data_IF_137566700522
#
_entry.id   IF_137566700522
#
_cell.length_a   1.000
_cell.length_b   1.000
_cell.length_c   1.000
_cell.angle_alpha   90.00
_cell.angle_beta   90.00
_cell.angle_gamma   90.00
#
_symmetry.space_group_name_H-M   'P 1'
#
loop_
_entity.id
_entity.type
_entity.pdbx_description
1 polymer ?
#
# COMPACT_ATOMS: atom_id res chain seq x y z
N UNK A 1 3.27 26.59 7.79
CA UNK A 1 3.58 27.06 9.16
C UNK A 1 1.96 26.66 9.78
N UNK A 2 0.90 26.78 9.21
CA UNK A 2 -0.32 27.25 9.77
C UNK A 2 -1.16 25.93 10.02
N UNK A 3 -1.13 25.04 9.41
CA UNK A 3 -1.73 24.11 9.45
C UNK A 3 -1.50 22.75 10.70
N UNK A 4 0.08 22.65 10.97
CA UNK A 4 0.55 22.09 12.24
C UNK A 4 0.41 22.65 13.57
N UNK A 5 -0.10 24.34 13.71
CA UNK A 5 -0.14 24.94 14.71
C UNK A 5 -2.06 24.64 15.00
N UNK A 6 -2.45 24.46 14.05
CA UNK A 6 -3.92 24.42 14.50
C UNK A 6 -4.38 22.92 14.70
N UNK A 7 -3.28 21.96 14.55
CA UNK A 7 -3.44 20.37 15.20
C UNK A 7 -3.18 20.11 16.56
N UNK A 8 -2.18 21.32 17.09
CA UNK A 8 -1.48 21.07 18.42
C UNK A 8 -2.51 21.58 19.46
N UNK A 9 -3.03 22.31 18.75
CA UNK A 9 -3.54 23.40 19.99
C UNK A 9 -5.64 22.65 20.22
N UNK A 10 -5.36 21.58 19.33
CA UNK A 10 -6.60 20.80 19.74
C UNK A 10 -7.16 19.90 20.12
N UNK A 11 -8.16 19.14 21.02
CA UNK A 11 -8.04 18.08 21.15
C UNK A 11 -8.55 17.22 20.37
N UNK A 12 -8.51 15.90 20.21
CA UNK A 12 -9.10 14.66 19.61
C UNK A 12 -10.51 14.92 18.71
N UNK A 13 -11.49 15.18 20.05
CA UNK A 13 -12.71 15.54 18.79
C UNK A 13 -12.67 17.13 18.31
N UNK A 14 -11.88 18.29 18.64
CA UNK A 14 -11.93 19.27 17.72
C UNK A 14 -11.20 18.91 16.75
N UNK A 15 -9.94 17.91 16.43
CA UNK A 15 -9.67 17.95 15.40
C UNK A 15 -10.17 17.02 14.36
N UNK A 16 -11.08 15.81 14.67
CA UNK A 16 -11.44 15.15 13.89
C UNK A 16 -13.17 16.33 13.43
N UNK A 17 -13.77 16.88 13.82
CA UNK A 17 -14.58 18.21 13.51
C UNK A 17 -13.91 18.80 12.62
N UNK A 18 -12.57 19.38 12.89
CA UNK A 18 -12.32 20.68 12.34
C UNK A 18 -12.99 20.68 10.74
N UNK A 19 -12.69 19.89 10.11
CA UNK A 19 -13.23 19.64 8.45
C UNK A 19 -15.27 20.08 8.24
N UNK A 20 -16.05 19.29 9.55
CA UNK A 20 -17.05 19.59 9.44
C UNK A 20 -17.60 21.08 9.91
N UNK A 21 -16.88 21.68 10.42
CA UNK A 21 -17.72 22.95 10.49
C UNK A 21 -18.22 24.18 9.33
N UNK A 22 -17.00 23.77 8.43
CA UNK A 22 -16.67 24.34 6.99
C UNK A 22 -17.57 23.32 5.99
N UNK A 23 -18.48 22.14 6.26
CA UNK A 23 -18.91 21.68 5.09
C UNK A 23 -20.30 22.20 5.62
N UNK A 24 -21.17 22.34 4.47
CA UNK A 24 -22.54 22.46 4.14
C UNK A 24 -23.41 21.00 3.60
N UNK A 25 -24.49 21.35 4.39
CA UNK A 25 -26.28 20.11 4.04
C UNK A 25 -26.98 20.98 3.35
N UNK A 26 -27.67 20.21 2.45
CA UNK A 26 -28.71 20.89 2.16
C UNK A 26 -30.07 21.36 3.29
N UNK A 27 -30.82 21.96 3.01
CA UNK A 27 -31.83 22.89 4.37
C UNK A 27 -33.15 22.90 3.78
N UNK A 28 -33.73 21.84 4.04
CA UNK A 28 -35.36 21.56 3.17
C UNK A 28 -34.95 21.00 1.90
N UNK A 29 -36.43 20.83 0.98
CA UNK A 29 -36.49 20.62 -0.01
C UNK A 29 -36.09 21.64 -1.14
N UNK A 30 -35.45 21.45 -2.11
CA UNK A 30 -35.03 22.33 -3.69
C UNK A 30 -36.33 23.26 -3.83
N UNK A 31 -36.56 24.32 -3.74
CA UNK A 31 -37.29 25.62 -4.42
C UNK A 31 -37.05 25.88 -6.09
N UNK A 32 -38.03 26.38 -6.40
CA UNK A 32 -37.76 27.41 -7.86
C UNK A 32 -37.86 28.19 -7.31
N UNK A 33 -36.96 29.06 -7.99
CA UNK A 33 -36.33 30.89 -7.56
C UNK A 33 -37.35 31.62 -8.76
N UNK A 34 -37.39 32.92 -8.45
CA UNK A 34 -38.06 33.91 -9.36
C UNK A 34 -38.16 33.92 -10.78
N UNK A 35 -36.61 33.28 -11.15
CA UNK A 35 -36.30 33.36 -12.08
C UNK A 35 -36.10 31.85 -13.01
N UNK A 36 -36.77 30.93 -12.41
CA UNK A 36 -37.01 29.56 -12.68
C UNK A 36 -35.95 28.26 -12.31
N UNK A 37 -34.96 29.01 -11.89
CA UNK A 37 -33.79 28.19 -11.26
C UNK A 37 -34.64 27.03 -10.16
N UNK A 38 -33.90 25.84 -10.20
CA UNK A 38 -34.54 25.12 -8.86
C UNK A 38 -32.83 25.42 -8.17
N UNK A 39 -33.15 25.92 -6.95
CA UNK A 39 -32.38 26.24 -5.81
C UNK A 39 -32.58 25.54 -4.67
N UNK A 40 -31.43 24.91 -4.38
CA UNK A 40 -31.05 24.55 -2.91
C UNK A 40 -30.38 24.78 -1.72
N UNK A 41 -31.47 25.37 -0.44
CA UNK A 41 -30.72 26.12 0.65
C UNK A 41 -29.96 25.33 0.82
N UNK A 42 -28.76 25.73 1.65
CA UNK A 42 -27.59 25.58 2.41
C UNK A 42 -27.32 25.83 3.96
N UNK A 43 -27.31 25.11 4.46
CA UNK A 43 -27.09 24.95 5.73
C UNK A 43 -25.72 24.59 6.47
N UNK A 44 -25.33 25.40 7.58
CA UNK A 44 -23.63 24.09 8.14
C UNK A 44 -24.79 23.51 8.86
N UNK A 45 -23.63 22.12 9.48
CA UNK A 45 -23.96 20.85 10.33
C UNK A 45 -24.41 21.82 11.78
N UNK A 46 -25.22 21.40 12.29
CA UNK A 46 -25.72 21.41 13.72
C UNK A 46 -24.56 20.29 14.55
N UNK A 47 -24.02 21.56 15.86
CA UNK A 47 -23.75 21.02 16.73
C UNK A 47 -23.84 19.50 17.26
N UNK A 48 -25.02 19.14 17.06
CA UNK A 48 -25.43 17.51 17.21
C UNK A 48 -25.10 16.76 16.17
N UNK A 49 -24.90 17.12 15.06
CA UNK A 49 -25.18 16.58 13.67
C UNK A 49 -23.07 16.52 13.70
N UNK A 50 -22.89 17.45 14.13
CA UNK A 50 -20.93 17.44 14.03
C UNK A 50 -20.94 16.02 15.44
N UNK A 51 -21.18 16.26 16.73
CA UNK A 51 -20.74 15.36 17.59
C UNK A 51 -21.38 13.92 16.65
N UNK A 52 -22.14 13.58 16.56
CA UNK A 52 -22.82 12.08 16.12
C UNK A 52 -21.66 11.72 14.94
N UNK A 53 -21.26 12.07 13.71
CA UNK A 53 -20.33 12.39 13.16
C UNK A 53 -18.95 11.86 13.37
N UNK A 54 -18.25 12.85 14.45
CA UNK A 54 -17.26 12.52 15.14
C UNK A 54 -17.48 11.53 15.93
N UNK A 55 -18.29 10.90 17.11
CA UNK A 55 -18.50 9.57 17.22
C UNK A 55 -18.41 8.59 17.00
N UNK A 56 -19.13 8.65 15.74
CA UNK A 56 -18.85 7.51 14.85
C UNK A 56 -17.78 7.01 14.28
N UNK A 57 -16.63 8.39 13.72
CA UNK A 57 -15.71 8.16 13.03
C UNK A 57 -14.95 7.71 14.16
N UNK A 58 -14.81 8.30 15.57
CA UNK A 58 -13.61 7.76 17.14
C UNK A 58 -14.07 6.19 16.53
N UNK A 59 -15.32 5.81 17.27
CA UNK A 59 -15.84 4.15 16.88
C UNK A 59 -15.29 3.40 15.92
N UNK A 60 -14.99 4.28 14.60
CA UNK A 60 -14.55 3.26 13.71
C UNK A 60 -13.10 2.88 13.57
N UNK A 61 -12.62 3.94 14.47
CA UNK A 61 -10.87 3.64 14.80
C UNK A 61 -10.37 3.00 16.27
N UNK A 62 -11.48 2.77 16.82
CA UNK A 62 -11.31 2.14 18.55
C UNK A 62 -10.80 3.34 19.35
N UNK A 63 -11.14 4.29 19.75
CA UNK A 63 -10.88 5.58 20.07
C UNK A 63 -12.30 6.44 20.77
N UNK A 64 -12.79 5.97 20.86
CA UNK A 64 -14.39 6.38 21.69
C UNK A 64 -13.75 7.35 22.83
N UNK A 65 -13.22 6.71 23.88
CA UNK A 65 -13.13 7.38 25.19
C UNK A 65 -12.36 8.39 24.39
N UNK A 66 -11.31 8.28 23.58
CA UNK A 66 -10.29 9.76 23.42
C UNK A 66 -10.66 11.00 23.03
N UNK A 67 -11.58 11.45 22.53
CA UNK A 67 -12.10 12.81 22.29
C UNK A 67 -11.95 13.80 22.91
N UNK A 68 -11.47 13.79 24.21
CA UNK A 68 -11.28 15.00 25.16
C UNK A 68 -9.91 15.13 25.29
N UNK A 69 -8.28 13.91 24.65
CA UNK A 69 -7.61 14.12 25.30
C UNK A 69 -6.92 15.16 24.00
N UNK A 70 -5.47 15.56 24.51
CA UNK A 70 -4.66 16.30 23.82
C UNK A 70 -4.53 15.23 22.55
N UNK A 71 -3.83 15.54 21.34
CA UNK A 71 -3.25 14.35 20.20
C UNK A 71 -1.65 14.46 20.70
N UNK A 72 -1.64 15.17 21.40
CA UNK A 72 0.26 15.23 21.96
C UNK A 72 0.52 14.30 22.89
N UNK A 73 -0.74 13.71 23.31
CA UNK A 73 -0.93 12.93 24.81
C UNK A 73 -1.01 11.62 24.39
N UNK A 74 -1.34 11.13 22.35
CA UNK A 74 -1.44 9.68 22.09
C UNK A 74 -0.19 9.56 21.95
N UNK A 75 -0.41 7.80 21.83
CA UNK A 75 1.24 6.66 20.94
C UNK A 75 0.84 7.45 19.62
N UNK A 76 2.18 7.09 18.65
CA UNK A 76 2.16 7.36 17.49
C UNK A 76 0.91 6.62 16.75
N UNK A 77 0.72 5.21 17.07
CA UNK A 77 -0.45 4.15 16.45
C UNK A 77 -1.89 5.41 16.52
N UNK A 78 -1.69 5.71 17.80
CA UNK A 78 -3.06 6.52 18.12
C UNK A 78 -2.88 7.88 17.37
N UNK A 79 -2.39 8.58 17.29
CA UNK A 79 -2.44 9.89 16.45
C UNK A 79 -2.16 9.12 14.79
N UNK A 80 -2.31 8.50 14.62
CA UNK A 80 -2.07 8.25 13.23
C UNK A 80 -3.69 7.78 12.98
N UNK A 81 -4.51 6.97 13.99
CA UNK A 81 -5.91 6.78 13.79
C UNK A 81 -6.86 7.86 14.02
N UNK A 82 -6.03 8.79 14.79
CA UNK A 82 -7.04 9.82 15.05
C UNK A 82 -6.92 10.93 13.20
N UNK A 83 -5.64 10.56 12.81
CA UNK A 83 -5.49 11.69 11.56
C UNK A 83 -6.82 10.60 10.34
N UNK A 84 -6.55 9.29 10.46
CA UNK A 84 -7.63 8.28 9.73
C UNK A 84 -8.99 8.63 10.25
N UNK A 85 -9.16 8.84 10.96
CA UNK A 85 -10.64 9.65 11.43
C UNK A 85 -11.36 10.64 10.92
N UNK A 86 -10.41 11.80 10.98
CA UNK A 86 -10.78 12.97 10.30
C UNK A 86 -10.69 12.70 9.10
N UNK A 87 -10.38 12.07 8.28
CA UNK A 87 -10.31 12.20 6.79
C UNK A 87 -11.83 11.32 6.65
N UNK A 88 -11.60 10.24 7.48
CA UNK A 88 -13.48 9.36 7.26
C UNK A 88 -14.33 10.15 7.78
N UNK A 89 -14.47 11.39 8.42
CA UNK A 89 -15.79 11.63 9.24
C UNK A 89 -16.26 12.48 7.82
N UNK A 90 -15.62 12.99 6.97
CA UNK A 90 -16.60 13.53 5.63
C UNK A 90 -17.01 12.45 4.76
N UNK A 91 -16.96 11.44 5.01
CA UNK A 91 -17.41 9.86 4.26
C UNK A 91 -16.80 9.96 3.25
N UNK A 92 -15.61 10.17 2.75
CA UNK A 92 -14.90 9.60 1.37
C UNK A 92 -15.21 8.99 0.80
N UNK A 93 -15.32 8.73 -0.82
CA UNK A 93 -15.28 7.86 -1.68
C UNK A 93 -13.91 7.25 -1.67
N UNK A 94 -12.62 7.95 -1.56
CA UNK A 94 -11.30 7.31 -1.83
C UNK A 94 -10.42 7.72 -0.80
N UNK A 95 -10.06 7.06 0.04
CA UNK A 95 -8.94 7.71 0.97
C UNK A 95 -7.71 7.64 0.62
N UNK A 96 -6.92 8.99 0.71
CA UNK A 96 -5.45 8.89 -0.10
C UNK A 96 -4.37 8.70 1.29
N UNK A 97 -3.85 8.01 1.63
CA UNK A 97 -2.83 7.26 2.46
C UNK A 97 -1.56 7.87 1.84
N UNK A 98 -0.76 8.69 2.25
CA UNK A 98 0.90 8.54 1.89
C UNK A 98 1.69 8.27 3.22
N UNK A 99 2.53 7.44 3.04
CA UNK A 99 3.46 6.90 3.94
C UNK A 99 2.92 7.05 5.55
N UNK A 100 1.23 6.09 5.68
CA UNK A 100 0.91 6.64 6.93
C UNK A 100 1.49 5.23 7.81
N UNK A 101 2.31 4.75 7.78
CA UNK A 101 3.11 3.69 8.61
C UNK A 101 4.32 3.88 8.88
N UNK A 102 5.18 5.03 8.08
CA UNK A 102 6.77 5.72 7.87
C UNK A 102 7.19 6.03 9.17
N UNK A 103 6.43 6.30 10.21
CA UNK A 103 6.72 6.93 11.56
C UNK A 103 6.51 5.59 12.71
N UNK A 104 6.35 4.62 12.46
CA UNK A 104 5.89 3.85 13.63
C UNK A 104 7.30 2.46 13.84
N UNK A 105 7.65 2.48 15.06
CA UNK A 105 7.80 1.11 14.98
C UNK A 105 7.70 -0.28 14.06
N UNK A 106 8.60 -1.49 14.26
CA UNK A 106 8.22 -2.50 13.07
C UNK A 106 7.07 -3.52 13.82
N UNK A 107 6.94 -3.17 15.25
CA UNK A 107 5.27 -3.83 16.13
C UNK A 107 4.50 -3.05 15.67
N UNK A 108 4.56 -2.05 15.97
CA UNK A 108 3.12 -1.11 15.74
C UNK A 108 2.57 -1.02 14.22
N UNK A 109 3.64 -1.46 13.07
CA UNK A 109 3.51 -1.23 11.91
C UNK A 109 2.71 -2.39 11.42
N UNK A 110 3.47 -3.42 11.92
CA UNK A 110 2.35 -4.83 11.54
C UNK A 110 0.78 -4.35 12.15
N UNK A 111 0.69 -3.82 13.52
CA UNK A 111 -0.80 -4.29 13.87
C UNK A 111 -1.48 -3.39 13.00
N UNK A 112 -0.71 -2.14 12.62
CA UNK A 112 -1.81 -1.09 11.77
C UNK A 112 -1.69 -1.53 10.73
N UNK A 113 -1.08 -2.28 10.20
CA UNK A 113 -1.24 -2.83 8.75
C UNK A 113 -2.59 -3.64 8.90
N UNK A 114 -2.62 -4.40 9.83
CA UNK A 114 -3.86 -5.27 9.69
C UNK A 114 -4.94 -4.93 10.48
N UNK A 115 -5.26 -3.56 11.10
CA UNK A 115 -6.30 -2.80 11.28
C UNK A 115 -6.92 -2.19 9.84
N UNK A 116 -5.36 -1.15 9.15
CA UNK A 116 -5.82 -0.57 7.90
C UNK A 116 -6.60 -1.75 6.82
N UNK A 117 -6.90 -3.02 6.44
CA UNK A 117 -6.88 -3.83 5.83
C UNK A 117 -8.10 -4.28 6.25
N UNK A 118 -8.63 -4.52 7.86
CA UNK A 118 -9.72 -4.13 8.55
C UNK A 118 -11.14 -3.11 8.04
N UNK A 119 -10.57 -2.16 8.24
CA UNK A 119 -11.00 -1.09 7.81
C UNK A 119 -11.35 -0.63 6.38
N UNK A 120 -10.41 -0.93 5.85
CA UNK A 120 -11.06 -0.96 4.51
C UNK A 120 -12.26 -1.88 4.12
N UNK A 121 -12.05 -3.18 4.43
CA UNK A 121 -12.72 -4.24 3.86
C UNK A 121 -14.13 -3.82 4.57
N UNK A 122 -14.71 -2.87 5.69
CA UNK A 122 -15.56 -2.51 6.71
C UNK A 122 -15.95 -1.36 5.89
N UNK A 123 -15.44 -0.72 5.38
CA UNK A 123 -15.80 0.77 4.74
C UNK A 123 -16.37 0.42 3.34
N UNK A 124 -15.76 -0.39 2.75
CA UNK A 124 -15.74 -0.84 1.04
C UNK A 124 -15.49 0.53 0.37
N UNK A 125 -14.82 1.57 0.74
CA UNK A 125 -14.32 2.49 -0.26
C UNK A 125 -12.63 2.40 -0.27
N UNK A 126 -13.03 3.09 -1.72
CA UNK A 126 -11.39 3.26 -2.21
C UNK A 126 -9.92 3.48 -1.36
N UNK A 127 -8.95 2.84 -1.40
CA UNK A 127 -7.92 3.66 -0.43
C UNK A 127 -6.44 3.64 -1.30
N UNK A 128 -6.47 4.83 -1.77
CA UNK A 128 -5.05 5.11 -2.48
C UNK A 128 -3.73 5.35 -1.47
N UNK A 129 -2.94 4.08 -1.75
CA UNK A 129 -2.00 4.12 -0.36
C UNK A 129 -0.23 4.01 -0.58
N UNK A 130 0.57 5.17 -0.17
CA UNK A 130 1.46 5.87 -1.29
C UNK A 130 2.88 5.19 -0.33
N UNK A 131 3.29 4.36 -0.28
CA UNK A 131 4.79 3.47 0.32
C UNK A 131 5.52 3.30 -0.25
N UNK A 132 7.32 3.46 0.53
CA UNK A 132 8.34 2.66 -0.13
C UNK A 132 8.64 1.54 0.44
N UNK A 133 7.57 0.60 1.26
CA UNK A 133 7.84 -0.50 1.83
C UNK A 133 7.41 -1.19 0.57
N UNK A 134 7.97 -2.13 0.02
CA UNK A 134 7.41 -3.07 -0.20
C UNK A 134 7.14 -4.26 0.21
N UNK A 135 6.96 -4.66 1.22
CA UNK A 135 6.39 -5.75 2.14
C UNK A 135 4.94 -5.44 2.38
N UNK A 136 4.48 -3.93 2.73
CA UNK A 136 3.25 -3.21 2.65
C UNK A 136 2.46 -3.17 1.20
N UNK A 137 3.07 -2.89 0.07
CA UNK A 137 2.63 -2.56 -1.23
C UNK A 137 2.20 -4.24 -1.96
N UNK A 138 2.98 -5.15 -1.31
CA UNK A 138 2.57 -6.16 -1.64
C UNK A 138 1.83 -7.29 -1.09
N UNK A 139 1.33 -6.98 0.29
CA UNK A 139 0.46 -7.84 1.24
C UNK A 139 -1.02 -7.14 1.76
N UNK A 140 -0.73 -5.29 1.26
CA UNK A 140 -2.06 -5.05 1.40
C UNK A 140 -3.34 -4.51 0.23
N UNK A 141 -2.08 -4.86 -0.67
CA UNK A 141 -2.99 -3.86 -2.13
C UNK A 141 -3.77 -4.78 -2.99
N UNK A 142 -5.00 -4.56 -3.73
CA UNK A 142 -5.30 -5.58 -4.73
C UNK A 142 -4.66 -4.94 -5.97
N UNK A 143 -3.99 -3.88 -6.84
CA UNK A 143 -3.61 -3.53 -7.21
C UNK A 143 -2.04 -2.73 -6.47
N UNK A 144 -1.33 -3.04 -7.31
CA UNK A 144 0.09 -2.27 -7.54
C UNK A 144 0.53 -1.48 -8.55
N UNK A 145 0.75 0.11 -8.51
CA UNK A 145 0.86 1.03 -9.43
C UNK A 145 2.55 1.14 -8.68
N UNK A 146 3.61 0.43 -9.41
CA UNK A 146 5.03 0.61 -9.52
C UNK A 146 5.59 2.29 -10.42
N UNK A 147 6.16 2.86 -9.71
CA UNK A 147 6.68 4.61 -9.96
C UNK A 147 8.15 4.86 -10.13
N UNK A 148 8.62 5.53 -11.07
CA UNK A 148 10.01 5.59 -11.47
C UNK A 148 10.25 6.97 -11.80
N UNK A 149 10.83 8.11 -11.34
CA UNK A 149 10.84 9.50 -11.67
C UNK A 149 9.58 10.39 -12.28
N UNK A 150 8.46 9.83 -11.68
CA UNK A 150 7.14 10.24 -11.83
C UNK A 150 6.60 9.59 -12.93
N UNK A 151 7.35 8.46 -13.67
CA UNK A 151 6.45 7.58 -14.89
C UNK A 151 6.07 6.48 -14.09
N UNK A 152 4.56 5.86 -14.72
CA UNK A 152 4.69 4.16 -14.12
C UNK A 152 5.47 3.05 -14.71
N UNK A 153 6.11 2.27 -14.27
CA UNK A 153 6.59 1.15 -14.56
C UNK A 153 5.72 -0.16 -15.19
N UNK A 154 4.79 -0.04 -13.82
CA UNK A 154 3.83 -1.13 -14.25
C UNK A 154 2.78 -1.22 -12.93
N UNK A 155 1.73 -1.62 -13.79
CA UNK A 155 0.55 -1.81 -12.86
C UNK A 155 0.09 -3.63 -13.24
N UNK A 156 -0.20 -3.94 -12.06
CA UNK A 156 -0.80 -5.43 -12.23
C UNK A 156 -0.99 -5.69 -10.57
N UNK A 157 -1.67 -7.17 -10.19
CA UNK A 157 -2.34 -7.61 -8.96
C UNK A 157 -0.35 -7.76 -8.30
N UNK A 158 -0.56 -7.55 -6.77
CA UNK A 158 1.12 -8.19 -5.79
C UNK A 158 1.27 -9.63 -6.70
N UNK A 159 1.10 -10.69 -7.51
CA UNK A 159 1.48 -11.52 -7.91
C UNK A 159 1.97 -11.55 -9.11
N UNK A 160 1.17 -10.76 -9.68
CA UNK A 160 1.75 -10.34 -11.39
C UNK A 160 2.93 -9.28 -11.22
N UNK A 161 2.78 -8.23 -10.49
CA UNK A 161 4.25 -7.29 -10.39
C UNK A 161 5.28 -8.03 -9.82
N UNK A 162 5.14 -9.20 -9.06
CA UNK A 162 5.98 -9.82 -8.26
C UNK A 162 7.00 -11.10 -9.50
N UNK A 163 5.59 -11.84 -9.70
CA UNK A 163 6.42 -12.99 -10.29
C UNK A 163 6.74 -12.49 -12.55
N UNK A 164 6.09 -11.60 -12.92
CA UNK A 164 6.46 -10.90 -14.22
C UNK A 164 6.76 -9.38 -14.23
N UNK A 165 7.62 -9.20 -13.71
CA UNK A 165 7.88 -7.80 -13.43
C UNK A 165 8.43 -7.10 -14.89
N UNK A 166 8.00 -5.94 -15.26
CA UNK A 166 7.90 -5.50 -16.83
C UNK A 166 9.21 -5.07 -17.15
N UNK A 167 10.50 -4.59 -16.46
CA UNK A 167 11.82 -4.34 -16.45
C UNK A 167 12.64 -4.61 -15.64
N UNK A 168 14.12 -4.69 -15.38
CA UNK A 168 14.93 -4.99 -14.23
C UNK A 168 14.72 -4.04 -13.05
N UNK A 169 14.14 -2.96 -12.85
CA UNK A 169 14.25 -2.27 -12.11
C UNK A 169 12.63 -2.26 -11.00
N UNK A 170 11.92 -2.94 -11.96
CA UNK A 170 10.75 -3.70 -11.10
C UNK A 170 11.10 -4.25 -10.73
N UNK A 171 11.88 -5.29 -11.13
CA UNK A 171 12.42 -7.20 -10.39
C UNK A 171 13.11 -6.78 -9.20
N UNK A 172 13.90 -5.42 -9.14
CA UNK A 172 14.46 -5.08 -7.70
C UNK A 172 14.19 -4.50 -7.34
N UNK A 173 13.24 -3.52 -7.12
CA UNK A 173 12.18 -2.50 -6.23
C UNK A 173 11.43 -3.35 -5.72
N UNK A 174 10.56 -4.25 -6.13
CA UNK A 174 9.79 -5.17 -5.83
C UNK A 174 10.26 -7.02 -4.71
N UNK A 175 11.24 -6.79 -4.58
CA UNK A 175 12.00 -7.89 -4.06
C UNK A 175 13.16 -8.15 -4.18
N UNK A 176 13.90 -8.98 -3.50
CA UNK A 176 14.94 -9.32 -3.67
C UNK A 176 15.29 -9.98 -5.00
N UNK A 177 16.15 -10.16 -6.14
CA UNK A 177 16.21 -10.44 -7.45
C UNK A 177 17.89 -10.54 -7.71
N UNK A 178 17.91 -11.94 -8.65
CA UNK A 178 19.48 -12.08 -8.73
C UNK A 178 19.02 -11.54 -10.36
N UNK A 179 19.60 -10.74 -10.99
CA UNK A 179 20.06 -10.54 -12.39
C UNK A 179 20.84 -10.42 -13.07
N UNK A 180 20.25 -11.37 -13.97
CA UNK A 180 21.94 -11.66 -14.82
C UNK A 180 22.00 -11.50 -16.65
N UNK A 181 22.72 -11.27 -16.92
CA UNK A 181 22.74 -10.52 -18.48
C UNK A 181 22.57 -12.10 -18.84
N UNK A 182 21.40 -12.51 -19.92
CA UNK A 182 21.37 -14.00 -20.69
C UNK A 182 20.90 -13.78 -21.87
N UNK A 183 20.71 -14.54 -22.85
CA UNK A 183 20.17 -14.88 -24.52
C UNK A 183 19.40 -15.83 -24.55
N UNK A 184 18.26 -15.30 -24.79
CA UNK A 184 17.43 -16.34 -25.38
C UNK A 184 17.73 -17.37 -26.21
N UNK A 185 17.46 -18.20 -26.42
CA UNK A 185 17.85 -19.56 -27.05
C UNK A 185 16.96 -19.79 -27.75
N UNK A 186 15.85 -20.14 -27.27
CA UNK A 186 14.33 -20.38 -27.93
C UNK A 186 13.44 -19.80 -27.00
N UNK A 187 12.27 -20.71 -27.05
CA UNK A 187 10.86 -20.21 -26.14
C UNK A 187 11.24 -21.35 -25.16
N UNK A 188 11.28 -20.88 -23.54
CA UNK A 188 11.26 -21.65 -22.48
C UNK A 188 12.73 -22.49 -22.44
N UNK A 189 13.71 -21.57 -23.07
CA UNK A 189 15.00 -22.08 -22.41
C UNK A 189 16.57 -20.36 -23.10
N UNK A 190 17.28 -20.05 -21.54
CA UNK A 190 18.27 -19.04 -22.06
C UNK A 190 19.29 -19.51 -21.82
N UNK A 191 20.35 -18.88 -22.45
CA UNK A 191 21.44 -19.27 -22.08
C UNK A 191 22.10 -18.00 -20.67
N UNK A 192 22.93 -18.45 -20.08
CA UNK A 192 23.15 -17.48 -18.83
C UNK A 192 25.03 -18.13 -18.90
N UNK A 193 26.28 -17.24 -19.01
CA UNK A 193 27.52 -17.55 -19.45
C UNK A 193 27.89 -19.40 -19.17
N UNK A 194 27.12 -18.97 -20.77
CA UNK A 194 27.70 -20.30 -21.13
C UNK A 194 26.61 -21.94 -20.84
N UNK A 195 26.28 -21.78 -19.69
CA UNK A 195 25.13 -22.51 -19.35
C UNK A 195 23.54 -22.46 -19.50
N UNK A 196 22.77 -23.50 -20.54
CA UNK A 196 21.29 -23.22 -20.88
C UNK A 196 20.38 -23.58 -19.37
N UNK A 197 19.69 -22.82 -19.15
CA UNK A 197 18.58 -23.21 -18.31
C UNK A 197 16.96 -23.13 -18.71
N UNK A 198 16.06 -24.03 -18.21
CA UNK A 198 15.05 -24.14 -18.69
C UNK A 198 14.16 -22.28 -17.83
N UNK A 199 13.57 -21.53 -18.33
CA UNK A 199 12.47 -20.31 -18.31
C UNK A 199 11.17 -20.41 -18.29
N UNK A 200 10.19 -19.78 -18.26
CA UNK A 200 8.66 -19.53 -17.73
C UNK A 200 8.08 -18.40 -19.42
N UNK A 201 9.58 -17.93 -20.22
CA UNK A 201 9.18 -16.84 -21.04
C UNK A 201 8.80 -17.42 -22.58
N UNK A 202 8.59 -16.82 -23.35
CA UNK A 202 8.42 -17.21 -24.79
C UNK A 202 8.26 -15.75 -25.63
N UNK A 203 8.51 -15.96 -27.32
CA UNK A 203 8.10 -14.55 -28.02
C UNK A 203 9.37 -13.94 -28.31
N UNK A 204 10.48 -14.30 -27.52
CA UNK A 204 11.68 -13.65 -27.55
C UNK A 204 12.65 -14.01 -29.42
N UNK A 205 13.32 -13.10 -29.78
CA UNK A 205 14.06 -13.59 -31.05
C UNK A 205 14.80 -14.13 -30.88
N UNK A 206 15.49 -15.11 -31.51
CA UNK A 206 16.74 -16.49 -31.45
C UNK A 206 18.20 -15.18 -30.88
N UNK A 207 19.19 -15.40 -30.29
CA UNK A 207 19.60 -14.84 -29.62
C UNK A 207 19.46 -13.08 -29.03
N UNK A 208 18.15 -13.20 -28.98
CA UNK A 208 17.98 -11.74 -28.04
C UNK A 208 18.67 -11.87 -26.61
N UNK A 209 19.05 -10.99 -26.41
CA UNK A 209 19.97 -10.02 -25.16
C UNK A 209 18.62 -9.77 -24.01
N UNK A 210 19.24 -10.58 -22.95
CA UNK A 210 18.00 -10.39 -22.06
C UNK A 210 18.22 -10.10 -20.41
N UNK A 211 17.67 -9.38 -19.45
CA UNK A 211 18.02 -9.67 -18.46
C UNK A 211 17.26 -10.54 -17.45
N UNK A 212 17.78 -11.92 -16.77
CA UNK A 212 17.25 -13.09 -16.87
C UNK A 212 17.00 -12.86 -15.22
N UNK A 213 15.53 -13.15 -14.52
CA UNK A 213 15.60 -12.42 -13.17
C UNK A 213 15.45 -14.00 -12.41
N UNK A 214 16.42 -13.97 -11.22
CA UNK A 214 16.55 -15.33 -10.03
C UNK A 214 15.92 -14.93 -8.75
N UNK A 215 14.86 -15.30 -8.42
CA UNK A 215 14.18 -15.03 -7.24
C UNK A 215 15.05 -15.88 -6.22
N UNK A 216 15.69 -15.63 -4.99
CA UNK A 216 16.26 -16.51 -4.36
C UNK A 216 15.77 -17.63 -3.23
N UNK A 217 14.31 -17.92 -4.02
CA UNK A 217 13.12 -18.89 -3.56
C UNK A 217 13.87 -19.69 -4.41
N UNK A 218 13.77 -19.62 -5.72
CA UNK A 218 13.68 -20.72 -6.68
C UNK A 218 15.57 -20.98 -6.92
N UNK A 219 16.44 -21.13 -6.51
CA UNK A 219 17.64 -21.24 -6.43
C UNK A 219 17.74 -22.66 -5.41
N UNK A 220 17.73 -23.54 -5.76
CA UNK A 220 17.88 -24.83 -4.66
C UNK A 220 19.61 -25.43 -4.90
N UNK A 221 19.73 -25.27 -3.27
CA UNK A 221 20.96 -25.72 -2.96
C UNK A 221 21.52 -27.18 -2.95
N UNK A 222 22.15 -28.08 -4.12
CA UNK A 222 22.36 -29.24 -4.26
C UNK A 222 23.89 -29.48 -4.02
N UNK A 223 24.24 -30.76 -3.74
CA UNK A 223 25.81 -31.02 -3.53
C UNK A 223 25.90 -31.08 -5.10
N UNK A 224 27.17 -31.17 -5.16
CA UNK A 224 27.92 -30.90 -6.31
C UNK A 224 27.90 -32.00 -7.51
N UNK A 225 28.12 -33.24 -7.02
CA UNK A 225 27.83 -34.30 -7.51
C UNK A 225 26.04 -34.94 -7.48
N UNK A 226 24.91 -34.35 -7.67
CA UNK A 226 23.89 -34.14 -8.19
C UNK A 226 23.93 -34.19 -9.36
N UNK A 227 23.07 -34.57 -9.95
CA UNK A 227 22.91 -34.71 -11.42
C UNK A 227 22.17 -33.32 -11.53
N UNK A 228 21.39 -32.68 -10.75
CA UNK A 228 20.32 -31.43 -11.19
C UNK A 228 21.35 -30.36 -10.71
N UNK A 229 22.87 -30.96 -10.37
CA UNK A 229 23.77 -29.35 -10.13
C UNK A 229 23.89 -28.99 -11.77
N UNK A 230 23.46 -27.25 -12.02
CA UNK A 230 23.95 -26.93 -12.73
C UNK A 230 25.09 -25.99 -13.17
N UNK A 231 25.09 -25.38 -12.00
CA UNK A 231 26.10 -24.18 -11.48
C UNK A 231 26.93 -24.32 -10.83
N UNK A 232 28.25 -24.84 -10.25
CA UNK A 232 28.79 -24.52 -8.94
C UNK A 232 29.37 -23.30 -8.61
N UNK A 233 29.10 -23.16 -7.49
CA UNK A 233 29.25 -21.93 -6.80
C UNK A 233 29.17 -21.80 -5.51
N UNK A 234 30.76 -20.89 -4.98
CA UNK A 234 31.11 -20.99 -3.49
C UNK A 234 30.41 -20.29 -2.83
N UNK A 235 29.84 -20.40 -1.57
CA UNK A 235 29.25 -19.77 -0.48
C UNK A 235 29.79 -19.04 0.12
N UNK A 236 30.41 -17.60 -0.23
CA UNK A 236 31.00 -16.46 0.64
C UNK A 236 30.60 -16.05 2.06
N UNK A 237 29.06 -16.10 2.03
CA UNK A 237 28.05 -15.44 3.38
C UNK A 237 26.87 -16.50 3.85
N UNK A 238 26.64 -16.86 4.22
CA UNK A 238 25.59 -17.31 5.18
C UNK A 238 25.02 -16.42 6.13
N UNK A 239 24.00 -15.78 5.76
CA UNK A 239 23.00 -15.14 6.78
C UNK A 239 21.93 -15.46 6.69
N UNK A 240 21.49 -15.62 8.26
CA UNK A 240 19.66 -16.00 8.64
C UNK A 240 18.87 -15.44 7.91
N UNK A 241 18.82 -14.68 6.74
CA UNK A 241 17.69 -14.28 6.50
C UNK A 241 16.25 -14.33 7.26
N UNK A 242 15.69 -13.81 7.52
CA UNK A 242 14.03 -13.92 7.74
C UNK A 242 13.33 -13.48 6.56
N UNK A 243 13.28 -14.33 6.08
CA UNK A 243 12.65 -14.41 4.61
C UNK A 243 11.20 -14.05 4.56
N UNK A 244 10.50 -12.87 4.48
CA UNK A 244 8.80 -12.68 4.11
C UNK A 244 8.33 -13.49 3.19
N UNK A 245 7.66 -14.09 3.61
CA UNK A 245 6.53 -15.35 2.89
C UNK A 245 6.16 -14.45 1.67
N UNK A 246 6.68 -15.66 0.27
CA UNK A 246 6.95 -15.08 -0.98
C UNK A 246 4.88 -14.76 -0.93
N UNK A 247 4.41 -14.05 -2.18
CA UNK A 247 2.84 -14.05 -2.63
C UNK A 247 2.41 -15.20 -3.07
N UNK A 248 3.15 -16.25 -3.80
CA UNK A 248 2.96 -17.76 -3.74
C UNK A 248 2.38 -17.86 -2.41
N UNK A 249 3.28 -18.19 -1.39
CA UNK A 249 2.96 -18.75 -0.28
C UNK A 249 1.99 -18.44 0.33
N UNK A 250 0.95 -17.48 0.12
CA UNK A 250 -0.07 -16.75 0.52
C UNK A 250 -1.65 -17.25 0.18
N UNK A 251 -1.30 -17.89 -0.80
CA UNK A 251 -2.26 -18.87 -1.51
C UNK A 251 -2.84 -20.07 -1.47
N UNK A 252 -2.39 -20.55 -0.45
CA UNK A 252 -2.39 -21.99 0.56
C UNK A 252 -3.26 -21.71 1.85
N UNK A 253 -3.82 -20.62 2.64
CA UNK A 253 -4.91 -21.12 3.59
C UNK A 253 -6.24 -19.98 3.26
#
# INVERSE_FOLDING_TARGET
GSEMCIRDSLNVFGNIAFGLKLKTVPDGEPYVDKKGNTVQKMRNLTKAEIAEKVNNALKMVDLEDYGHRSVNSLSGGQQQRVAIARALVNEPQVLLLDEPLGALDLKMRKDMQLELMQMHKQLGITFVYVTHDQEEALTMSDTIVVMKDGVIQQIGTPTKVYDEPANAFVADFIGESNIFSGTMIKDFCVDISGHKFECVDKGFKYNEPIDVIIRPEDIKIVPTDDKQCLVEAEVLTCCLLYTSPSPRDRSVS
#
